data_IF_926583265017
#
_entry.id   IF_926583265017
#
_cell.length_a   1.000
_cell.length_b   1.000
_cell.length_c   1.000
_cell.angle_alpha   90.00
_cell.angle_beta   90.00
_cell.angle_gamma   90.00
#
_symmetry.space_group_name_H-M   'P 1'
#
loop_
_entity.id
_entity.type
_entity.pdbx_description
1 polymer ?
#
# COMPACT_ATOMS: atom_id res chain seq x y z
N UNK A 1 2.02 -49.52 2.73
CA UNK A 1 3.39 -48.13 3.12
C UNK A 1 3.19 -47.27 2.36
N UNK A 2 2.80 -46.28 2.66
CA UNK A 2 1.75 -45.06 2.98
C UNK A 2 2.34 -43.95 1.70
N UNK A 3 1.84 -43.56 1.21
CA UNK A 3 1.95 -42.43 0.28
C UNK A 3 3.41 -41.62 0.30
N UNK A 4 4.18 -41.03 -0.74
CA UNK A 4 5.46 -40.38 -1.29
C UNK A 4 4.83 -39.16 -1.57
N UNK A 5 3.68 -38.26 -1.11
CA UNK A 5 2.92 -36.97 -2.44
C UNK A 5 2.70 -36.31 -1.43
N UNK A 6 3.32 -35.81 -0.40
CA UNK A 6 2.30 -35.15 1.32
C UNK A 6 3.32 -33.57 1.07
N UNK A 7 4.56 -33.30 0.16
CA UNK A 7 5.43 -32.29 -0.37
C UNK A 7 4.78 -31.20 -0.58
N UNK A 8 4.17 -31.03 -1.79
CA UNK A 8 3.42 -30.06 -2.60
C UNK A 8 2.31 -29.13 -1.85
N UNK A 9 1.38 -30.27 -1.50
CA UNK A 9 0.29 -30.01 -0.98
C UNK A 9 0.87 -28.38 0.23
N UNK A 10 2.09 -28.52 0.69
CA UNK A 10 1.86 -27.18 1.86
C UNK A 10 2.36 -26.31 0.88
N UNK A 11 3.09 -26.30 -0.30
CA UNK A 11 2.91 -24.80 -1.13
C UNK A 11 1.88 -24.58 -1.42
N UNK A 12 0.68 -24.76 -2.09
CA UNK A 12 -0.32 -24.41 -2.62
C UNK A 12 -1.18 -24.38 -1.32
N UNK A 13 -1.15 -24.18 -0.27
CA UNK A 13 -2.14 -24.18 0.83
C UNK A 13 -1.61 -22.40 1.32
N UNK A 14 -0.94 -22.07 1.24
CA UNK A 14 -0.65 -20.49 1.62
C UNK A 14 -0.66 -19.40 0.30
N UNK A 15 -1.15 -20.06 -1.07
CA UNK A 15 -1.76 -19.40 -1.72
C UNK A 15 -3.39 -18.57 -1.27
N UNK A 16 -3.85 -18.99 -0.41
CA UNK A 16 -5.00 -18.93 -0.26
C UNK A 16 -5.47 -17.49 0.90
N UNK A 17 -5.26 -16.55 0.52
CA UNK A 17 -5.67 -15.82 1.54
C UNK A 17 -4.74 -15.51 2.79
N UNK A 18 -3.77 -14.91 2.92
CA UNK A 18 -2.21 -14.04 3.44
C UNK A 18 -2.85 -12.64 3.02
N UNK A 19 -2.91 -11.73 2.94
CA UNK A 19 -2.42 -10.56 2.92
C UNK A 19 -1.19 -10.05 3.20
N UNK A 20 -0.03 -10.61 2.35
CA UNK A 20 1.37 -9.92 2.65
C UNK A 20 1.05 -8.70 3.59
N UNK A 21 2.12 -9.13 4.59
CA UNK A 21 2.63 -8.32 5.40
C UNK A 21 2.59 -7.31 4.41
N UNK A 22 2.47 -6.25 4.68
CA UNK A 22 2.13 -4.42 3.73
C UNK A 22 3.54 -4.58 3.51
N UNK A 23 3.76 -4.86 2.15
CA UNK A 23 5.30 -5.09 1.29
C UNK A 23 5.60 -3.29 1.21
N UNK A 24 6.73 -2.72 2.23
CA UNK A 24 7.07 -1.20 2.10
C UNK A 24 6.69 -0.85 0.66
N UNK A 25 5.91 0.04 0.64
CA UNK A 25 5.93 1.09 -0.15
C UNK A 25 6.69 1.85 -0.54
N UNK A 26 7.60 1.72 -2.09
CA UNK A 26 8.89 2.90 -2.20
C UNK A 26 7.74 3.51 -3.14
N UNK A 27 8.81 4.84 -3.64
CA UNK A 27 8.44 5.81 -4.50
C UNK A 27 8.59 5.17 -6.04
N UNK A 28 7.56 5.68 -6.67
CA UNK A 28 7.12 4.68 -8.08
C UNK A 28 6.49 4.06 -7.91
N UNK A 29 6.05 3.04 -7.23
CA UNK A 29 4.96 2.26 -7.04
C UNK A 29 3.80 2.83 -7.08
N UNK A 30 3.23 1.81 -8.31
CA UNK A 30 1.91 1.85 -8.44
C UNK A 30 0.85 1.89 -7.35
N UNK A 31 -0.06 2.54 -6.88
CA UNK A 31 -1.30 2.58 -5.95
C UNK A 31 -2.20 2.83 -5.90
N UNK A 32 -3.64 2.08 -5.69
CA UNK A 32 -5.03 2.21 -5.29
C UNK A 32 -5.75 2.48 -4.54
N UNK A 33 -6.17 3.29 -4.27
CA UNK A 33 -7.26 4.08 -2.70
C UNK A 33 -8.46 4.16 -2.98
N UNK A 34 -9.60 4.04 -1.82
CA UNK A 34 -10.66 4.09 -2.03
C UNK A 34 -11.17 5.55 -1.71
N UNK A 35 -11.81 6.51 -2.71
CA UNK A 35 -12.35 7.72 -1.95
C UNK A 35 -14.27 7.54 -2.02
N UNK A 36 -14.61 8.80 -1.63
CA UNK A 36 -15.94 8.62 -1.63
C UNK A 36 -16.89 8.51 -2.59
N UNK A 37 -16.21 8.79 -3.95
CA UNK A 37 -16.39 8.20 -5.10
C UNK A 37 -15.82 7.21 -5.38
N UNK A 38 -15.35 6.88 -4.96
CA UNK A 38 -14.89 5.25 -5.78
C UNK A 38 -13.55 4.94 -5.52
N UNK A 39 -12.77 4.04 -6.39
CA UNK A 39 -11.39 3.86 -5.89
C UNK A 39 -10.49 4.43 -6.74
N UNK A 40 -8.89 5.00 -6.58
CA UNK A 40 -8.47 6.15 -7.52
C UNK A 40 -7.39 5.18 -7.53
N UNK A 41 -6.32 5.46 -8.72
CA UNK A 41 -5.08 5.04 -8.85
C UNK A 41 -4.25 6.35 -8.99
N UNK A 42 -2.73 5.73 -8.44
CA UNK A 42 -1.50 6.83 -8.76
C UNK A 42 -0.18 5.97 -8.07
N UNK A 43 0.42 7.34 -7.74
CA UNK A 43 2.10 6.40 -7.49
C UNK A 43 2.78 6.81 -6.06
N UNK A 44 2.93 6.20 -5.19
CA UNK A 44 3.97 6.90 -4.73
C UNK A 44 4.58 8.08 -4.89
N UNK A 45 4.92 8.82 -3.78
CA UNK A 45 6.34 9.79 -4.70
C UNK A 45 7.14 10.14 -3.43
N UNK A 46 6.81 9.51 -1.83
CA UNK A 46 7.46 9.62 -0.94
C UNK A 46 6.68 8.83 0.43
N UNK A 47 7.58 8.23 1.12
CA UNK A 47 7.24 7.74 2.87
C UNK A 47 7.28 8.98 3.67
N UNK A 48 6.70 9.45 4.60
CA UNK A 48 6.47 10.39 5.20
C UNK A 48 6.67 10.02 6.67
N UNK A 49 7.84 10.35 7.74
CA UNK A 49 7.91 9.82 8.88
C UNK A 49 7.84 10.77 9.69
N UNK A 50 7.69 12.26 9.20
CA UNK A 50 8.07 13.25 10.19
C UNK A 50 7.02 14.35 9.83
N UNK A 51 6.11 15.15 11.02
CA UNK A 51 4.78 16.12 10.12
C UNK A 51 5.26 16.53 8.96
N UNK A 52 4.25 16.83 8.31
CA UNK A 52 4.47 17.98 6.71
C UNK A 52 3.25 18.36 6.44
N UNK A 53 3.55 19.71 5.71
CA UNK A 53 2.55 20.44 5.20
C UNK A 53 2.09 20.07 3.62
N UNK A 54 0.91 19.39 3.64
CA UNK A 54 0.51 19.33 1.57
C UNK A 54 -0.27 20.41 1.63
N UNK A 55 -0.29 20.71 0.44
CA UNK A 55 -1.73 21.98 -0.37
C UNK A 55 -2.51 22.67 0.75
N UNK A 56 -1.82 22.69 2.00
CA UNK A 56 -2.97 23.53 3.04
C UNK A 56 -3.28 22.61 4.26
N UNK A 57 -2.86 21.26 3.89
CA UNK A 57 -3.33 20.12 5.48
C UNK A 57 -1.98 19.73 5.87
N UNK A 58 -1.80 19.83 7.26
CA UNK A 58 -0.90 19.33 7.81
C UNK A 58 -1.17 17.82 7.90
N UNK A 59 -0.26 16.77 8.14
CA UNK A 59 0.17 15.48 8.12
C UNK A 59 0.70 15.59 9.25
N UNK A 60 0.06 14.68 10.71
CA UNK A 60 0.80 14.71 11.81
C UNK A 60 1.41 12.95 11.09
N UNK A 61 2.31 12.71 10.32
CA UNK A 61 3.47 11.53 9.95
C UNK A 61 4.36 11.57 11.03
N UNK A 62 5.00 10.52 11.61
CA UNK A 62 5.85 10.14 12.79
C UNK A 62 6.28 8.60 12.02
N UNK A 63 7.80 8.14 12.28
CA UNK A 63 8.63 7.41 12.45
C UNK A 63 7.48 5.81 12.93
N UNK A 64 6.67 6.06 14.05
CA UNK A 64 5.70 4.90 14.34
C UNK A 64 4.36 4.82 13.42
N UNK A 65 3.73 6.03 12.97
CA UNK A 65 3.08 6.34 12.36
C UNK A 65 2.88 6.92 11.02
N UNK A 66 3.84 6.11 10.24
CA UNK A 66 4.60 6.83 8.95
C UNK A 66 3.11 7.16 7.91
N UNK A 67 3.29 7.94 6.64
CA UNK A 67 1.93 7.62 5.94
C UNK A 67 2.89 7.87 4.50
N UNK A 68 2.16 7.93 3.18
CA UNK A 68 2.70 7.79 2.14
C UNK A 68 1.86 8.85 1.09
N UNK A 69 2.43 10.05 0.78
CA UNK A 69 2.53 11.03 -0.54
C UNK A 69 1.87 10.29 -1.88
N UNK A 70 0.76 10.11 -1.98
CA UNK A 70 0.81 9.96 -3.35
C UNK A 70 0.00 10.38 -4.34
N UNK A 71 0.63 10.64 -5.78
CA UNK A 71 -0.17 11.44 -6.73
C UNK A 71 -1.34 11.09 -7.12
N UNK A 72 -2.57 11.17 -7.66
CA UNK A 72 -3.44 10.79 -8.13
C UNK A 72 -3.05 10.98 -10.27
N UNK A 73 -2.97 9.75 -10.86
CA UNK A 73 -2.85 9.69 -12.22
C UNK A 73 -3.62 10.54 -13.02
N UNK A 74 -5.28 10.69 -12.85
CA UNK A 74 -6.11 11.05 -13.32
C UNK A 74 -6.08 12.54 -12.49
N UNK A 75 -5.52 12.85 -11.72
CA UNK A 75 -5.86 14.34 -11.37
C UNK A 75 -4.35 15.18 -11.00
N UNK A 76 -3.40 14.31 -10.93
CA UNK A 76 -2.19 14.90 -10.52
C UNK A 76 -2.33 15.65 -9.00
N UNK A 77 -3.10 15.46 -8.11
CA UNK A 77 -3.01 15.85 -6.94
C UNK A 77 -2.93 15.09 -6.27
N UNK A 78 -2.22 15.76 -5.16
CA UNK A 78 -1.22 15.01 -3.69
C UNK A 78 -2.25 14.55 -2.50
N UNK A 79 -2.27 13.49 -1.87
CA UNK A 79 -2.79 12.99 -0.96
C UNK A 79 -1.79 12.47 0.48
N UNK A 80 -2.01 12.63 1.66
CA UNK A 80 -1.19 11.62 2.56
C UNK A 80 -2.08 10.36 2.88
N UNK A 81 -1.68 9.57 2.60
CA UNK A 81 -2.74 7.87 3.03
C UNK A 81 -1.72 7.43 4.32
N UNK A 82 -2.29 6.38 5.00
CA UNK A 82 -2.02 4.96 5.88
C UNK A 82 -1.49 4.30 4.65
N UNK A 83 -0.40 3.13 5.19
CA UNK A 83 0.06 2.30 4.56
C UNK A 83 -1.25 1.36 4.55
N UNK A 84 -1.85 1.11 5.14
CA UNK A 84 -3.19 0.30 5.06
C UNK A 84 -4.52 0.63 4.40
N UNK A 85 -4.24 1.87 4.19
CA UNK A 85 -5.15 2.28 3.13
C UNK A 85 -4.77 2.52 1.34
N UNK A 86 -3.91 1.99 1.32
CA UNK A 86 -3.26 1.79 -0.11
C UNK A 86 -2.71 0.26 -0.63
N UNK A 87 -3.34 -0.20 -1.71
CA UNK A 87 -3.06 -1.00 -2.24
C UNK A 87 -2.26 -1.07 -3.07
N UNK A 88 -1.26 -1.90 -3.29
CA UNK A 88 -0.19 -2.16 -4.78
C UNK A 88 -1.02 -2.43 -5.74
N UNK A 89 -0.63 -1.71 -7.19
CA UNK A 89 -1.24 -2.52 -8.02
C UNK A 89 0.01 -2.55 -8.73
N UNK A 90 -0.37 -3.88 -10.07
CA UNK A 90 1.19 -3.69 -11.51
C UNK A 90 0.94 -3.03 -12.51
#
# INVERSE_FOLDING_TARGET
MGSKDNKRVYEQVESKRTKPVSEELKAGDKVKWKTSRGETVGEVEEKLTSPTDIKGHHVAASKDNPQYLVKSDKTGKEAAHKPDSLEKVD
#
